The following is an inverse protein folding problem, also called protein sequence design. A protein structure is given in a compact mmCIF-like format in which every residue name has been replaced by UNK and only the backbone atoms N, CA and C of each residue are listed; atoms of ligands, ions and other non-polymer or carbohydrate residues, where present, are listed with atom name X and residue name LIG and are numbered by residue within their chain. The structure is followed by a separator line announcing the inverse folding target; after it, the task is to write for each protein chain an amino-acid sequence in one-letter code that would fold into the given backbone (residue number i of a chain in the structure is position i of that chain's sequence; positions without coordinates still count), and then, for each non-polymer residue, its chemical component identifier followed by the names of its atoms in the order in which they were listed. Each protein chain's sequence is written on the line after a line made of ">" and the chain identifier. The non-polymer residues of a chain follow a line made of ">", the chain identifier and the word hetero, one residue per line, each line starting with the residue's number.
data_IF_641233964229
#
_entry.id   IF_641233964229
#
_cell.length_a   1.000
_cell.length_b   1.000
_cell.length_c   1.000
_cell.angle_alpha   90.00
_cell.angle_beta   90.00
_cell.angle_gamma   90.00
#
_symmetry.space_group_name_H-M   'P 1'
#
loop_
_entity.id
_entity.type
_entity.pdbx_description
1 polymer ?
#
# COMPACT_ATOMS: atom_id res chain seq x y z
N UNK A 1 -9.05 11.76 -0.89
CA UNK A 1 -8.05 11.03 -1.40
C UNK A 1 -7.42 10.47 -1.34
N UNK A 2 -6.40 9.07 -1.89
CA UNK A 2 -5.94 8.32 -2.09
C UNK A 2 -4.06 8.33 -1.93
N UNK A 3 -3.49 7.60 -1.31
CA UNK A 3 -1.99 7.49 -1.48
C UNK A 3 -1.68 5.90 -1.52
N UNK A 4 -0.96 5.90 -2.56
CA UNK A 4 0.10 4.31 -3.36
C UNK A 4 1.14 4.30 -2.75
N UNK A 5 1.80 3.35 -1.87
CA UNK A 5 2.67 3.45 -0.42
C UNK A 5 3.12 2.31 -1.06
N UNK A 6 4.34 2.36 -1.99
CA UNK A 6 5.35 1.43 -2.83
C UNK A 6 6.37 1.16 -1.43
N UNK A 7 6.66 -0.09 -1.41
CA UNK A 7 7.69 -0.84 -0.42
C UNK A 7 6.98 -0.78 1.01
N UNK A 8 5.61 -0.67 0.76
CA UNK A 8 4.69 -0.62 2.15
C UNK A 8 5.22 -1.73 3.42
N UNK A 9 6.21 -2.62 3.37
CA UNK A 9 6.30 -3.76 4.46
C UNK A 9 7.97 -2.98 5.31
N UNK A 10 8.44 -2.41 4.15
CA UNK A 10 10.32 -1.93 4.45
C UNK A 10 10.13 -1.18 5.43
N UNK A 11 10.92 -0.70 6.25
CA UNK A 11 11.15 0.11 7.52
C UNK A 11 10.47 1.63 7.23
N UNK A 12 10.66 2.72 6.46
CA UNK A 12 9.92 3.51 6.41
C UNK A 12 8.62 3.70 5.79
N UNK A 13 8.36 2.79 4.56
CA UNK A 13 6.86 2.27 4.40
C UNK A 13 5.71 1.85 5.29
N UNK A 14 6.39 1.24 6.52
CA UNK A 14 5.89 0.56 7.49
C UNK A 14 5.31 1.86 8.30
N UNK A 15 5.54 2.98 8.76
CA UNK A 15 5.87 4.54 8.77
C UNK A 15 4.69 4.80 8.46
N UNK A 16 4.91 4.96 7.05
CA UNK A 16 4.52 5.92 6.40
C UNK A 16 2.81 5.93 6.39
N UNK A 17 2.42 4.38 5.99
CA UNK A 17 1.22 3.80 5.89
C UNK A 17 0.44 3.75 7.04
N UNK A 18 1.05 3.39 8.36
CA UNK A 18 0.06 3.91 10.09
C UNK A 18 -0.07 4.96 10.03
N UNK A 19 0.75 6.84 9.54
CA UNK A 19 0.65 7.84 9.49
C UNK A 19 -0.30 8.39 9.05
N UNK A 20 -0.15 7.96 7.67
CA UNK A 20 -1.44 7.96 6.24
C UNK A 20 -2.90 8.04 7.18
N UNK A 21 -3.13 6.22 7.58
CA UNK A 21 -3.93 6.05 7.92
C UNK A 21 -4.72 6.66 9.35
N UNK A 22 -3.40 7.32 10.02
CA UNK A 22 -3.93 8.15 11.37
C UNK A 22 -4.94 9.22 10.82
N UNK A 23 -4.32 9.73 9.86
CA UNK A 23 -4.96 11.20 9.49
C UNK A 23 -6.05 10.68 8.61
N UNK A 24 -6.74 9.39 8.61
CA UNK A 24 -8.29 9.49 7.80
C UNK A 24 -7.78 9.51 6.33
N UNK A 25 -6.30 9.30 5.43
CA UNK A 25 -6.23 8.99 4.71
C UNK A 25 -6.55 7.35 4.16
N UNK A 26 -6.81 7.27 2.66
CA UNK A 26 -7.41 5.79 2.15
C UNK A 26 -5.81 5.47 1.61
N UNK A 27 -5.69 4.67 1.92
CA UNK A 27 -4.07 3.96 1.66
C UNK A 27 -3.86 2.84 0.60
N UNK A 28 -3.62 2.50 -0.61
CA UNK A 28 -3.38 1.36 -1.61
C UNK A 28 -1.62 1.17 -0.58
N UNK A 29 -1.58 0.32 -0.74
CA UNK A 29 -0.38 -1.00 -0.46
C UNK A 29 0.30 -1.75 -1.28
N UNK A 30 1.50 -1.52 -1.38
CA UNK A 30 1.71 -2.99 -2.36
C UNK A 30 3.22 -3.03 -1.90
N UNK A 31 3.98 -4.22 -1.75
CA UNK A 31 5.34 -4.90 -1.48
C UNK A 31 5.64 -6.23 -2.21
N UNK A 32 6.61 -6.28 -2.11
CA UNK A 32 7.09 -7.82 -2.51
C UNK A 32 7.10 -8.87 -1.69
N UNK A 33 6.69 -8.84 -0.58
CA UNK A 33 6.34 -9.95 0.45
C UNK A 33 5.01 -10.18 0.80
N UNK A 34 3.77 -10.59 0.80
CA UNK A 34 2.28 -10.67 0.96
C UNK A 34 2.65 -10.83 2.38
N UNK A 35 3.32 -12.17 2.83
CA UNK A 35 3.00 -12.64 3.78
C UNK A 35 3.79 -11.56 5.13
N UNK A 36 4.76 -10.99 4.76
CA UNK A 36 5.28 -9.72 5.39
C UNK A 36 3.99 -8.83 5.90
N UNK A 37 3.79 -8.37 4.60
CA UNK A 37 2.11 -7.54 4.47
C UNK A 37 1.16 -8.21 5.38
N UNK A 38 0.30 -9.24 5.66
CA UNK A 38 -0.29 -9.88 6.55
C UNK A 38 0.08 -9.86 7.83
N UNK A 39 1.38 -9.48 8.39
CA UNK A 39 2.04 -9.79 9.74
C UNK A 39 1.35 -7.88 10.11
N UNK A 40 1.46 -7.30 9.30
CA UNK A 40 1.23 -5.69 9.95
C UNK A 40 0.46 -5.58 10.51
N UNK A 41 0.05 -4.87 11.59
CA UNK A 41 -1.27 -3.94 12.03
C UNK A 41 -1.84 -3.37 11.05
N UNK A 42 -1.58 -2.42 10.14
CA UNK A 42 -2.07 -1.45 9.54
C UNK A 42 -2.76 -2.74 8.04
N UNK A 43 -2.76 -3.57 7.69
CA UNK A 43 -2.77 -4.89 6.63
C UNK A 43 -4.33 -4.59 6.56
N UNK A 44 -5.45 -4.99 7.45
CA UNK A 44 -6.56 -4.52 7.27
C UNK A 44 -7.23 -3.23 7.19
N UNK A 45 -6.68 -2.32 7.01
CA UNK A 45 -6.83 -1.20 7.14
C UNK A 45 -6.78 -0.47 5.59
N UNK A 46 -6.00 -0.89 5.10
CA UNK A 46 -5.64 -0.72 3.72
C UNK A 46 -5.94 -1.76 2.13
N UNK A 47 -6.14 -0.90 1.55
CA UNK A 47 -6.47 -2.14 0.12
C UNK A 47 -4.98 -2.15 -0.29
N UNK A 48 -4.18 -3.70 0.03
CA UNK A 48 -2.92 -4.04 -0.05
C UNK A 48 -3.39 -4.96 -1.70
N UNK A 49 -1.76 -4.57 -2.74
CA UNK A 49 -2.10 -5.02 -3.88
C UNK A 49 -0.49 -5.18 -3.74
N UNK A 50 -0.25 -6.66 -3.88
CA UNK A 50 0.88 -7.65 -4.19
C UNK A 50 2.10 -6.88 -5.33
N UNK A 51 3.15 -6.81 -4.92
CA UNK A 51 4.29 -6.14 -5.99
C UNK A 51 4.32 -7.10 -6.64
N UNK A 52 3.94 -7.71 -7.99
CA UNK A 52 3.82 -9.06 -9.14
C UNK A 52 3.73 -8.53 -10.14
N UNK A 53 4.24 -9.43 -11.13
CA UNK A 53 4.03 -9.04 -12.71
C UNK A 53 2.33 -8.97 -12.92
N UNK A 54 1.67 -10.16 -12.48
CA UNK A 54 0.33 -9.94 -12.71
C UNK A 54 -0.63 -8.02 -12.05
N UNK A 55 0.21 -8.12 -11.48
CA UNK A 55 -0.51 -6.95 -10.77
C UNK A 55 -0.30 -5.17 -11.31
N UNK A 56 1.28 -5.54 -11.58
CA UNK A 56 1.39 -3.97 -12.70
C UNK A 56 0.82 -3.31 -13.03
N UNK A 57 -0.30 -3.58 -13.73
CA UNK A 57 -1.10 -2.90 -14.50
C UNK A 57 -2.56 -2.50 -13.22
N UNK A 58 -2.84 -3.27 -12.47
CA UNK A 58 -3.49 -2.92 -11.25
C UNK A 58 -2.67 -1.16 -10.19
N UNK A 59 -1.55 -1.90 -10.09
CA UNK A 59 -0.62 -0.68 -9.37
C UNK A 59 -0.54 0.48 -10.15
N UNK A 60 -0.15 0.66 -11.70
CA UNK A 60 -0.26 1.86 -12.75
C UNK A 60 -1.50 2.50 -12.65
N UNK A 61 -2.37 1.43 -12.26
CA UNK A 61 -4.19 2.42 -12.35
C UNK A 61 -4.20 3.02 -11.09
N UNK A 62 -3.35 2.66 -9.91
CA UNK A 62 -4.08 3.22 -8.65
C UNK A 62 -2.76 4.31 -8.33
N UNK A 63 -1.88 4.73 -9.27
CA UNK A 63 -1.45 5.64 -9.46
C UNK A 63 -1.45 6.80 -10.23
N UNK A 64 -2.42 6.65 -11.57
CA UNK A 64 -3.18 7.71 -12.37
C UNK A 64 -3.53 8.46 -11.79
N UNK A 65 -4.25 8.45 -10.35
CA UNK A 65 -4.92 9.45 -9.94
C UNK A 65 -6.42 9.66 -10.32
N UNK A 66 -7.42 10.65 -9.85
CA UNK A 66 -8.58 11.07 -10.50
C UNK A 66 -8.21 12.19 -11.45
N UNK A 67 -7.70 12.25 -12.33
CA UNK A 67 -7.83 13.33 -13.39
C UNK A 67 -8.47 12.97 -14.45
#
# INVERSE_FOLDING_TARGET
>A
MKVLVTGATGFIGNYVVNELLSRGVTVIATSANEANAKDKTWYSGVNYIPFTTANLIPILEANKGNN
#
